data_IF_070579459683
#
_entry.id   IF_070579459683
#
_cell.length_a   1.000
_cell.length_b   1.000
_cell.length_c   1.000
_cell.angle_alpha   90.00
_cell.angle_beta   90.00
_cell.angle_gamma   90.00
#
_symmetry.space_group_name_H-M   'P 1'
#
loop_
_entity.id
_entity.type
_entity.pdbx_description
1 polymer ?
#
# COMPACT_ATOMS: atom_id res chain seq x y z
N UNK A 1 -4.53 -22.06 1.69
CA UNK A 1 -3.43 -22.29 2.37
C UNK A 1 -3.31 -20.73 3.30
N UNK A 2 -2.80 -20.03 4.44
CA UNK A 2 -2.58 -18.88 4.47
C UNK A 2 -1.67 -18.72 5.02
N UNK A 3 -0.77 -17.43 4.64
CA UNK A 3 0.89 -17.42 4.89
C UNK A 3 0.73 -16.17 6.18
N UNK A 4 2.24 -15.97 6.73
CA UNK A 4 2.29 -14.72 7.05
C UNK A 4 3.92 -13.68 6.35
N UNK A 5 3.51 -12.65 6.24
CA UNK A 5 5.14 -12.12 5.32
C UNK A 5 5.03 -11.15 6.44
N UNK A 6 6.77 -11.05 6.83
CA UNK A 6 7.39 -10.26 7.46
C UNK A 6 8.47 -9.41 7.08
N UNK A 7 8.93 -8.32 7.38
CA UNK A 7 10.11 -7.80 6.80
C UNK A 7 10.88 -7.12 8.51
N UNK A 8 11.92 -6.92 7.54
CA UNK A 8 12.73 -6.06 9.15
C UNK A 8 13.92 -5.05 8.13
N UNK A 9 14.21 -3.91 8.97
CA UNK A 9 14.85 -3.11 9.00
C UNK A 9 16.41 -3.31 7.89
N UNK A 10 16.86 -4.38 8.13
CA UNK A 10 17.89 -4.94 7.29
C UNK A 10 17.85 -5.27 5.88
N UNK A 11 16.63 -5.64 5.80
CA UNK A 11 16.46 -5.73 4.24
C UNK A 11 16.10 -7.23 3.61
N UNK A 12 15.75 -8.27 4.68
CA UNK A 12 15.18 -9.41 4.72
C UNK A 12 13.34 -9.68 4.94
N UNK A 13 12.82 -10.30 3.98
CA UNK A 13 11.22 -10.48 4.01
C UNK A 13 11.38 -12.09 4.10
N UNK A 14 10.55 -12.42 5.13
CA UNK A 14 10.36 -13.67 5.50
C UNK A 14 9.05 -14.17 5.14
N UNK A 15 8.80 -15.10 4.58
CA UNK A 15 7.09 -15.66 3.95
C UNK A 15 7.03 -17.22 4.85
N UNK A 16 6.06 -17.12 6.10
CA UNK A 16 5.99 -18.09 6.95
C UNK A 16 4.46 -18.20 6.30
N UNK A 17 4.02 -20.08 5.97
CA UNK A 17 3.60 -20.52 5.98
C UNK A 17 2.53 -21.01 7.27
N UNK A 18 1.05 -20.25 7.38
CA UNK A 18 0.48 -20.93 8.34
C UNK A 18 0.04 -22.05 8.46
N UNK A 19 0.08 -22.82 9.45
CA UNK A 19 -0.62 -24.77 9.76
C UNK A 19 -1.13 -24.50 10.96
N UNK A 20 -2.59 -24.66 11.06
CA UNK A 20 -3.37 -24.81 12.43
C UNK A 20 -3.56 -26.72 12.74
N UNK A 21 -2.97 -26.97 14.10
CA UNK A 21 -3.41 -27.78 14.86
C UNK A 21 -3.05 -28.41 16.27
N UNK A 22 -4.43 -28.86 16.59
CA UNK A 22 -4.47 -28.31 17.95
C UNK A 22 -4.99 -27.09 18.86
N UNK A 23 -5.74 -26.43 18.12
CA UNK A 23 -6.02 -25.16 18.38
C UNK A 23 -4.82 -24.25 18.60
N UNK A 24 -3.34 -24.47 17.64
CA UNK A 24 -2.55 -23.51 18.06
C UNK A 24 -2.35 -23.54 16.39
N UNK A 25 -1.81 -21.78 15.62
CA UNK A 25 -1.01 -21.98 14.65
C UNK A 25 0.33 -21.71 15.23
N UNK A 26 0.70 -22.17 13.84
CA UNK A 26 2.05 -22.53 13.58
C UNK A 26 2.39 -21.21 12.68
N UNK A 27 4.40 -21.13 12.27
CA UNK A 27 4.61 -20.92 11.50
C UNK A 27 6.05 -21.39 10.70
N UNK A 28 5.95 -21.95 9.69
CA UNK A 28 6.74 -22.51 8.78
C UNK A 28 7.32 -21.53 7.99
N UNK A 29 8.70 -20.94 7.97
CA UNK A 29 9.22 -20.65 6.89
C UNK A 29 9.33 -21.20 5.64
N UNK A 30 8.72 -20.42 4.56
CA UNK A 30 8.60 -21.69 3.00
C UNK A 30 9.44 -20.40 2.02
N UNK A 31 9.55 -19.09 2.11
CA UNK A 31 10.70 -18.32 1.86
C UNK A 31 11.33 -17.09 2.27
N UNK A 32 12.11 -16.45 1.36
CA UNK A 32 12.86 -15.58 2.36
C UNK A 32 13.43 -14.95 0.63
N UNK A 33 13.30 -13.75 1.44
CA UNK A 33 13.94 -12.51 0.57
C UNK A 33 14.73 -11.49 0.93
N UNK A 34 15.61 -10.90 -0.21
CA UNK A 34 16.73 -9.51 0.14
C UNK A 34 16.09 -8.32 -0.58
N UNK A 35 16.41 -7.12 0.00
CA UNK A 35 16.46 -5.96 -0.68
C UNK A 35 17.52 -5.57 0.03
N UNK A 36 17.73 -4.35 -1.02
CA UNK A 36 19.07 -3.70 -0.77
C UNK A 36 18.92 -2.25 0.56
N UNK A 37 17.74 -2.29 1.10
CA UNK A 37 17.76 -1.44 2.18
C UNK A 37 16.79 -1.78 3.24
N UNK A 38 15.87 -0.94 4.04
CA UNK A 38 14.88 -1.01 4.65
C UNK A 38 13.55 -1.11 3.94
N UNK A 39 12.92 -2.33 4.25
CA UNK A 39 11.54 -2.12 3.33
C UNK A 39 10.35 -2.04 4.25
N UNK A 40 9.24 -1.69 3.91
CA UNK A 40 7.84 -1.71 5.33
C UNK A 40 6.91 -2.11 4.45
N UNK A 41 6.00 -1.16 3.44
CA UNK A 41 4.99 -1.33 2.67
C UNK A 41 5.04 -2.36 2.59
N UNK A 42 3.89 -3.68 2.49
CA UNK A 42 3.70 -5.00 1.87
C UNK A 42 2.35 -5.02 1.17
N UNK A 43 2.12 -5.63 0.18
CA UNK A 43 0.87 -5.59 -0.30
C UNK A 43 0.70 -7.04 -0.86
N UNK A 44 -0.29 -8.22 -1.12
CA UNK A 44 -0.23 -9.09 -1.97
C UNK A 44 -1.20 -9.14 -2.95
N UNK A 45 -1.31 -9.91 -4.30
CA UNK A 45 -2.11 -10.35 -5.21
C UNK A 45 -1.97 -12.05 -4.50
N UNK A 46 -3.35 -12.32 -3.93
CA UNK A 46 -3.30 -13.64 -2.94
C UNK A 46 -3.26 -14.78 -4.47
N UNK A 47 -4.57 -14.71 -5.78
CA UNK A 47 -4.45 -15.44 -6.73
C UNK A 47 -3.35 -15.41 -7.60
N UNK A 48 -2.06 -14.12 -8.24
CA UNK A 48 -1.17 -14.36 -8.77
C UNK A 48 0.05 -15.52 -8.26
N UNK A 49 -0.22 -14.80 -6.66
CA UNK A 49 1.34 -15.38 -5.95
C UNK A 49 2.40 -14.38 -6.02
N UNK A 50 1.82 -12.98 -6.07
CA UNK A 50 2.42 -11.87 -6.17
C UNK A 50 2.85 -11.35 -5.09
N UNK A 51 3.83 -10.56 -4.46
CA UNK A 51 4.35 -9.85 -3.52
C UNK A 51 4.77 -8.39 -4.00
N UNK A 52 4.12 -6.97 -3.71
CA UNK A 52 4.70 -5.57 -3.63
C UNK A 52 5.37 -5.16 -2.37
N UNK A 53 6.80 -4.66 -2.44
CA UNK A 53 7.31 -4.62 -1.41
C UNK A 53 7.91 -3.07 -1.24
N UNK A 54 7.19 -2.05 -0.66
CA UNK A 54 8.37 -0.97 -0.63
C UNK A 54 9.58 -0.91 0.13
N UNK A 55 10.53 -0.41 -0.80
CA UNK A 55 11.86 -0.53 -0.03
C UNK A 55 12.14 1.53 0.19
N UNK A 56 12.11 1.81 1.07
CA UNK A 56 11.48 3.25 1.66
C UNK A 56 12.12 4.26 0.93
N UNK A 57 13.62 4.06 0.66
CA UNK A 57 14.75 5.48 -0.24
C UNK A 57 14.65 5.02 -1.69
N UNK A 58 14.03 3.71 -2.48
CA UNK A 58 14.46 3.22 -3.93
C UNK A 58 13.18 2.93 -4.60
N UNK A 59 12.56 2.45 -4.41
CA UNK A 59 11.33 2.15 -5.25
C UNK A 59 10.26 0.97 -4.73
N UNK A 60 9.27 0.20 -5.28
CA UNK A 60 8.49 -0.83 -5.19
C UNK A 60 9.33 -2.06 -5.68
N UNK A 61 9.53 -3.23 -5.21
CA UNK A 61 9.82 -4.38 -5.20
C UNK A 61 8.74 -5.32 -5.28
N UNK A 62 8.56 -5.98 -6.94
CA UNK A 62 7.85 -7.14 -6.75
C UNK A 62 8.76 -8.56 -6.64
N UNK A 63 8.29 -9.37 -6.21
CA UNK A 63 8.54 -10.72 -5.74
C UNK A 63 7.39 -12.16 -6.31
N UNK A 64 7.71 -12.75 -6.94
CA UNK A 64 6.68 -14.14 -7.01
C UNK A 64 6.75 -14.70 -5.50
N UNK A 65 5.50 -15.25 -4.87
CA UNK A 65 5.26 -16.11 -4.13
C UNK A 65 5.13 -17.63 -4.51
N UNK A 66 5.69 -18.39 -3.54
CA UNK A 66 5.30 -20.13 -3.81
C UNK A 66 6.47 -20.47 -4.64
N UNK A 67 5.99 -20.98 -6.09
CA UNK A 67 6.89 -21.16 -6.84
C UNK A 67 7.60 -20.43 -7.78
N UNK A 68 6.52 -19.13 -8.10
CA UNK A 68 7.31 -17.78 -9.03
C UNK A 68 8.58 -17.92 -8.49
N UNK A 69 8.92 -17.51 -9.83
CA UNK A 69 10.45 -16.73 -9.86
C UNK A 69 10.41 -15.36 -10.34
N UNK A 70 9.19 -15.02 -10.14
CA UNK A 70 8.75 -13.50 -10.85
C UNK A 70 9.84 -12.70 -9.71
N UNK A 71 10.54 -11.61 -9.92
CA UNK A 71 11.36 -10.93 -9.73
C UNK A 71 11.63 -9.22 -10.64
N UNK A 72 10.75 -7.76 -10.26
CA UNK A 72 11.17 -7.11 -11.10
C UNK A 72 10.74 -5.59 -10.00
N UNK A 73 11.37 -4.59 -10.63
CA UNK A 73 11.02 -3.30 -10.06
C UNK A 73 9.93 -2.67 -10.69
N UNK A 74 8.53 -1.96 -9.91
CA UNK A 74 7.75 -1.46 -10.36
C UNK A 74 7.84 -0.23 -11.31
N UNK A 75 7.65 0.40 -12.31
CA UNK A 75 8.06 1.30 -12.80
C UNK A 75 7.74 2.41 -12.29
N UNK A 76 8.07 3.50 -12.62
CA UNK A 76 8.25 4.85 -11.54
C UNK A 76 7.83 5.20 -10.40
N UNK A 77 8.08 4.56 -9.39
CA UNK A 77 8.00 4.23 -8.37
C UNK A 77 9.86 4.73 -7.64
N UNK A 78 10.07 5.65 -8.30
CA UNK A 78 11.96 6.43 -7.83
C UNK A 78 11.96 7.52 -8.02
N UNK A 79 12.66 8.45 -7.08
CA UNK A 79 12.57 10.12 -7.36
C UNK A 79 13.25 10.53 -8.73
N UNK A 80 14.31 9.14 -9.09
CA UNK A 80 14.73 9.23 -10.00
C UNK A 80 14.02 9.01 -11.55
N UNK A 81 12.75 8.96 -11.61
CA UNK A 81 11.87 8.03 -12.79
C UNK A 81 10.98 8.65 -12.56
N UNK A 82 10.21 9.32 -11.41
CA UNK A 82 9.34 10.19 -11.03
C UNK A 82 9.36 11.07 -10.04
N UNK A 83 9.37 12.53 -10.59
CA UNK A 83 9.40 13.73 -9.18
C UNK A 83 8.64 13.36 -8.38
N UNK A 84 7.55 13.04 -8.79
CA UNK A 84 6.22 12.77 -7.79
C UNK A 84 6.02 11.77 -6.52
N UNK A 85 7.57 11.19 -6.57
CA UNK A 85 8.38 10.05 -5.52
C UNK A 85 9.05 10.99 -4.72
N UNK A 86 8.69 10.95 -3.58
CA UNK A 86 9.67 12.09 -2.45
C UNK A 86 9.40 10.97 -1.37
N UNK A 87 10.65 10.18 -1.07
CA UNK A 87 10.97 9.39 0.00
C UNK A 87 10.57 9.74 0.94
N UNK A 88 10.13 8.98 2.28
CA UNK A 88 9.80 7.49 2.02
C UNK A 88 8.73 6.87 1.18
N UNK A 89 8.59 5.43 1.03
CA UNK A 89 7.51 4.55 0.19
C UNK A 89 7.73 3.92 1.57
N UNK A 90 5.99 3.94 1.86
CA UNK A 90 5.64 3.46 3.44
C UNK A 90 4.22 2.71 2.85
N UNK A 91 3.02 2.58 3.65
CA UNK A 91 2.29 1.72 3.43
C UNK A 91 1.70 1.24 2.04
N UNK A 92 1.65 -0.04 1.31
CA UNK A 92 1.01 -0.62 0.46
C UNK A 92 -0.48 -0.66 0.16
N UNK A 93 -1.27 -0.59 -0.21
CA UNK A 93 -2.12 -1.40 -0.34
C UNK A 93 -2.86 -1.59 -1.71
N UNK A 94 -3.82 -2.89 -1.98
CA UNK A 94 -4.07 -2.99 -3.57
C UNK A 94 -5.49 -3.53 -3.45
N UNK A 95 -5.94 -3.02 -4.58
CA UNK A 95 -8.09 -2.89 -4.84
C UNK A 95 -8.03 -3.20 -6.48
N UNK A 96 -9.49 -4.24 -6.16
CA UNK A 96 -9.84 -4.65 -7.95
C UNK A 96 -10.83 -3.55 -7.93
N UNK A 97 -11.50 -2.99 -8.82
CA UNK A 97 -12.50 -2.23 -9.50
C UNK A 97 -12.95 -2.53 -10.88
N UNK A 98 -13.71 -2.84 -11.36
CA UNK A 98 -14.11 -3.35 -12.24
C UNK A 98 -13.18 -4.64 -12.86
N UNK A 99 -12.69 -4.45 -13.98
CA UNK A 99 -11.52 -5.47 -14.90
C UNK A 99 -10.03 -4.92 -14.50
N UNK A 100 -9.80 -4.06 -13.37
CA UNK A 100 -9.03 -2.92 -13.28
C UNK A 100 -8.25 -3.75 -11.87
N UNK A 101 -6.97 -3.79 -11.42
CA UNK A 101 -6.72 -3.92 -10.20
C UNK A 101 -5.15 -2.14 -9.87
N UNK A 102 -5.60 -2.00 -9.09
CA UNK A 102 -5.01 -0.99 -8.37
C UNK A 102 -3.79 -1.36 -7.50
N UNK A 103 -2.38 -0.28 -7.46
CA UNK A 103 -1.62 -0.51 -5.79
C UNK A 103 -1.63 0.97 -5.50
N UNK A 104 -2.03 1.30 -4.54
CA UNK A 104 -1.63 2.53 -3.58
C UNK A 104 -0.78 2.41 -2.96
N UNK A 105 0.17 3.65 -2.57
CA UNK A 105 1.53 3.85 -2.45
C UNK A 105 1.33 5.10 -1.28
N UNK A 106 1.65 4.78 -0.03
CA UNK A 106 1.85 6.53 0.78
C UNK A 106 3.64 7.14 0.49
N UNK A 107 3.06 8.16 -0.28
CA UNK A 107 4.70 8.70 -0.52
C UNK A 107 5.09 9.58 0.86
N UNK A 108 5.49 9.14 1.57
CA UNK A 108 5.90 9.90 2.98
C UNK A 108 6.22 11.60 2.92
N UNK A 109 7.58 11.81 1.96
CA UNK A 109 8.10 12.78 1.49
C UNK A 109 7.48 13.68 1.00
N UNK A 110 6.24 13.14 0.44
CA UNK A 110 5.54 14.38 -0.16
C UNK A 110 4.55 14.25 0.40
N UNK A 111 3.67 13.69 1.21
CA UNK A 111 2.26 13.81 1.41
C UNK A 111 1.08 13.11 0.89
N UNK A 112 1.61 12.46 -0.04
CA UNK A 112 0.44 12.10 -1.29
C UNK A 112 0.93 10.61 -1.19
N UNK A 113 -0.42 9.92 -2.24
CA UNK A 113 -0.75 8.62 -2.30
C UNK A 113 -0.63 8.35 -3.63
N UNK A 114 0.20 7.58 -4.34
CA UNK A 114 0.47 7.19 -5.76
C UNK A 114 0.17 6.18 -5.80
N UNK A 115 -0.82 5.85 -7.10
CA UNK A 115 -1.62 5.14 -7.75
C UNK A 115 -1.03 4.33 -9.09
N UNK A 116 -1.53 3.25 -9.29
CA UNK A 116 -0.68 2.08 -10.00
C UNK A 116 -1.71 1.69 -11.10
N UNK A 117 -1.70 0.92 -12.15
CA UNK A 117 -2.58 0.56 -12.65
C UNK A 117 -1.73 -1.18 -12.52
N UNK A 118 -1.99 -2.11 -12.20
CA UNK A 118 -1.27 -3.41 -11.61
C UNK A 118 -2.24 -4.32 -12.03
N UNK A 119 -2.92 -4.65 -13.24
CA UNK A 119 -3.94 -5.43 -13.64
C UNK A 119 -3.09 -6.43 -14.36
N UNK A 120 -1.92 -6.09 -15.29
CA UNK A 120 -1.39 -6.76 -16.19
C UNK A 120 0.39 -6.63 -15.76
N UNK A 121 0.31 -7.89 -15.02
CA UNK A 121 2.04 -8.25 -14.44
C UNK A 121 3.03 -8.12 -15.13
N UNK A 122 4.04 -7.34 -15.20
CA UNK A 122 5.24 -6.79 -16.28
C UNK A 122 4.89 -5.66 -16.97
N UNK A 123 3.45 -4.87 -17.07
CA UNK A 123 2.87 -3.70 -17.96
C UNK A 123 2.54 -2.85 -17.01
N UNK A 124 2.96 -2.46 -15.54
CA UNK A 124 2.30 -1.90 -14.19
C UNK A 124 2.46 -0.33 -14.65
N UNK A 125 1.53 0.54 -14.61
CA UNK A 125 1.65 1.88 -15.39
C UNK A 125 1.19 2.63 -14.03
N UNK A 126 2.11 3.59 -13.65
CA UNK A 126 2.20 4.75 -13.27
C UNK A 126 0.87 5.92 -13.51
N UNK A 127 -0.47 6.10 -12.70
CA UNK A 127 -1.84 6.84 -12.94
C UNK A 127 -1.69 8.08 -12.47
N UNK A 128 -1.59 8.50 -11.07
CA UNK A 128 -1.42 9.47 -10.54
C UNK A 128 -1.38 9.89 -9.62
N UNK A 129 -0.99 10.89 -8.57
CA UNK A 129 -1.25 11.32 -7.14
C UNK A 129 -1.72 11.87 -6.87
N UNK A 130 -2.15 11.92 -5.43
CA UNK A 130 -3.29 12.51 -4.84
C UNK A 130 -2.77 13.07 -3.57
N UNK A 131 -2.80 14.53 -2.63
CA UNK A 131 -3.14 14.80 -1.42
C UNK A 131 -4.07 14.45 -0.69
N UNK A 132 -4.45 14.67 0.52
CA UNK A 132 -5.63 14.80 1.31
C UNK A 132 -5.36 16.36 2.08
N UNK A 133 -6.65 17.02 1.75
CA UNK A 133 -6.70 18.53 2.12
C UNK A 133 -7.68 18.46 3.11
N UNK A 134 -7.75 19.30 4.01
CA UNK A 134 -8.41 19.55 4.69
C UNK A 134 -10.15 19.95 4.28
N UNK A 135 -10.89 19.32 5.03
CA UNK A 135 -12.71 19.11 4.39
C UNK A 135 -13.48 20.50 4.88
N UNK A 136 -14.70 20.56 4.14
CA UNK A 136 -15.60 21.72 4.34
C UNK A 136 -16.26 21.62 6.03
N UNK A 137 -16.09 20.10 6.23
CA UNK A 137 -16.59 19.89 7.82
C UNK A 137 -15.49 20.29 8.69
N UNK A 138 -14.13 20.49 8.48
CA UNK A 138 -13.39 21.20 9.65
C UNK A 138 -11.98 20.23 9.45
N UNK A 139 -12.36 18.54 9.15
CA UNK A 139 -11.59 17.69 8.72
C UNK A 139 -10.23 18.09 8.50
N UNK A 140 -9.41 17.95 9.26
CA UNK A 140 -7.95 17.99 8.56
C UNK A 140 -6.97 17.20 7.53
N UNK A 141 -5.88 17.93 7.00
CA UNK A 141 -5.71 17.23 5.71
C UNK A 141 -4.63 15.96 6.67
N UNK A 142 -3.57 15.08 5.67
CA UNK A 142 -2.88 13.76 6.14
C UNK A 142 -1.59 14.21 5.77
N UNK A 143 -1.09 14.21 6.94
CA UNK A 143 0.78 14.31 6.61
C UNK A 143 1.92 13.10 7.15
N UNK A 144 2.57 12.64 6.87
CA UNK A 144 3.41 11.91 7.63
C UNK A 144 2.67 10.41 7.56
N UNK A 145 1.65 9.54 6.20
CA UNK A 145 1.34 8.49 6.58
C UNK A 145 2.08 7.29 6.47
N UNK A 146 1.84 6.70 7.35
CA UNK A 146 2.69 5.37 7.56
C UNK A 146 1.92 4.26 6.61
N UNK A 147 1.28 3.78 7.37
CA UNK A 147 -0.12 2.74 6.84
C UNK A 147 -1.15 3.33 6.45
N UNK A 148 -1.80 2.19 5.14
CA UNK A 148 -2.90 2.89 4.64
C UNK A 148 -3.82 1.66 4.44
N UNK A 149 -5.24 1.29 3.58
CA UNK A 149 -5.65 -0.26 3.75
C UNK A 149 -6.78 0.28 2.95
N UNK A 150 -7.40 -0.57 1.55
CA UNK A 150 -8.20 0.18 0.99
C UNK A 150 -9.38 -1.04 1.07
N UNK A 151 -10.57 -1.01 0.98
CA UNK A 151 -11.80 -1.84 0.75
C UNK A 151 -12.67 -1.04 0.17
N UNK A 152 -12.56 -2.05 -1.42
CA UNK A 152 -13.37 -1.14 -2.68
C UNK A 152 -14.53 -2.27 -2.56
N UNK A 153 -15.16 -2.65 -2.02
CA UNK A 153 -16.49 -3.22 -1.71
C UNK A 153 -17.27 -2.46 -0.79
N UNK A 154 -18.99 -2.44 -1.29
CA UNK A 154 -20.36 -1.44 -0.26
C UNK A 154 -19.78 -1.81 1.32
N UNK A 155 -19.89 -0.68 1.70
CA UNK A 155 -19.52 -0.76 3.07
C UNK A 155 -20.80 0.38 4.13
N UNK A 156 -22.02 -0.18 3.88
CA UNK A 156 -23.26 0.31 4.15
C UNK A 156 -22.87 1.84 3.07
N UNK A 157 -24.27 2.43 3.98
CA UNK A 157 -24.90 3.76 3.02
C UNK A 157 -23.92 4.90 2.54
N UNK A 158 -22.56 5.01 4.01
CA UNK A 158 -21.97 6.37 4.10
C UNK A 158 -20.47 5.84 3.22
N UNK A 159 -20.15 4.44 2.61
CA UNK A 159 -19.45 3.76 2.15
C UNK A 159 -19.44 3.21 0.63
N UNK A 160 -20.54 3.62 -0.35
CA UNK A 160 -21.02 2.75 -1.23
C UNK A 160 -20.14 1.88 -2.20
N UNK A 161 -19.29 2.56 -2.54
CA UNK A 161 -18.07 2.07 -3.55
C UNK A 161 -17.08 1.50 -2.47
N UNK A 162 -17.13 1.48 -0.83
CA UNK A 162 -15.82 0.80 -0.14
C UNK A 162 -15.23 2.33 0.16
N UNK A 163 -14.04 1.73 0.99
CA UNK A 163 -13.27 3.22 1.86
C UNK A 163 -11.66 3.17 1.55
N UNK A 164 -11.07 4.43 1.44
CA UNK A 164 -9.25 4.30 1.67
C UNK A 164 -9.79 4.50 3.35
N UNK A 165 -8.75 3.64 4.39
CA UNK A 165 -8.14 4.75 5.55
C UNK A 165 -6.57 4.44 5.07
N UNK A 166 -6.18 5.44 5.99
CA UNK A 166 -4.59 6.50 6.18
C UNK A 166 -4.76 7.02 7.51
N UNK A 167 -3.40 6.31 7.92
CA UNK A 167 -3.11 7.01 9.41
C UNK A 167 -2.22 8.31 9.04
N UNK A 168 -2.55 9.15 9.87
CA UNK A 168 -2.29 10.48 9.97
C UNK A 168 -1.07 11.15 11.06
N UNK A 169 0.06 11.59 10.91
CA UNK A 169 1.05 11.58 11.54
C UNK A 169 1.00 12.99 12.23
N UNK A 170 0.28 14.07 11.41
CA UNK A 170 0.05 15.01 12.31
C UNK A 170 -1.43 15.52 12.32
N UNK A 171 -2.22 14.94 13.36
CA UNK A 171 -3.37 15.34 13.42
C UNK A 171 -4.28 16.81 14.21
N UNK A 172 -4.61 17.44 13.75
CA UNK A 172 -5.08 19.05 13.92
C UNK A 172 -6.25 18.44 14.35
N UNK A 173 -6.51 19.44 15.32
CA UNK A 173 -8.38 19.75 15.80
C UNK A 173 -7.90 21.51 15.88
N UNK A 174 -8.63 21.76 14.35
CA UNK A 174 -8.24 23.47 14.43
C UNK A 174 -6.70 23.75 13.77
N UNK A 175 -6.23 24.44 15.07
CA UNK A 175 -4.74 24.82 15.06
C UNK A 175 -3.86 23.74 16.06
N UNK A 176 -4.52 22.87 17.04
CA UNK A 176 -4.29 22.60 17.99
C UNK A 176 -3.30 20.66 17.65
N UNK A 177 -2.45 20.50 17.63
CA UNK A 177 -1.86 19.48 17.53
C UNK A 177 -2.14 17.94 18.49
N UNK A 178 -2.63 17.40 17.85
CA UNK A 178 -3.47 15.82 18.90
C UNK A 178 -2.77 14.83 18.41
N UNK A 179 -2.77 13.94 19.08
CA UNK A 179 -2.41 12.21 19.36
C UNK A 179 -2.84 11.75 17.32
N UNK A 180 -1.90 11.26 16.96
CA UNK A 180 -2.41 10.73 15.46
C UNK A 180 -3.63 9.70 15.21
N UNK A 181 -3.99 9.18 14.43
CA UNK A 181 -5.59 8.82 14.41
C UNK A 181 -5.50 8.23 12.58
N UNK A 182 -6.42 8.02 12.11
CA UNK A 182 -6.71 7.66 10.59
C UNK A 182 -7.89 8.50 10.39
N UNK A 183 -8.03 8.78 8.94
CA UNK A 183 -8.98 9.17 8.24
C UNK A 183 -10.06 8.28 7.30
N UNK A 184 -11.33 8.61 7.09
CA UNK A 184 -12.02 7.10 7.17
C UNK A 184 -12.19 8.17 5.01
N UNK A 185 -11.98 7.90 3.71
CA UNK A 185 -12.03 8.69 2.91
C UNK A 185 -13.21 7.65 1.80
N UNK A 186 -13.87 8.11 1.28
CA UNK A 186 -15.15 7.69 0.46
C UNK A 186 -14.45 7.16 -0.66
N UNK A 187 -14.23 5.59 -1.32
CA UNK A 187 -13.61 5.49 -2.25
C UNK A 187 -13.74 5.93 -3.68
N UNK A 188 -15.01 6.98 -3.74
CA UNK A 188 -15.37 7.07 -4.95
C UNK A 188 -14.50 8.30 -5.46
N UNK A 189 -14.14 8.81 -3.83
CA UNK A 189 -13.29 10.51 -4.72
C UNK A 189 -12.16 10.28 -5.21
N UNK A 190 -11.50 8.78 -4.68
CA UNK A 190 -9.95 8.09 -5.47
C UNK A 190 -10.30 7.69 -6.60
N UNK A 191 -11.60 7.06 -7.13
CA UNK A 191 -11.96 6.45 -8.30
C UNK A 191 -11.91 7.66 -9.40
N UNK A 192 -12.89 9.00 -8.41
CA UNK A 192 -12.84 9.81 -9.57
C UNK A 192 -11.86 10.48 -10.14
N UNK A 193 -10.87 9.89 -9.89
CA UNK A 193 -9.28 10.79 -10.11
C UNK A 193 -8.08 9.87 -11.44
N UNK A 194 -8.68 8.98 -11.18
CA UNK A 194 -8.24 7.79 -12.20
C UNK A 194 -8.58 7.89 -13.60
N UNK A 195 -7.65 8.06 -14.48
CA UNK A 195 -7.96 8.18 -15.64
C UNK A 195 -8.85 7.03 -16.39
N UNK A 196 -9.87 7.33 -17.24
CA UNK A 196 -10.57 6.67 -17.83
C UNK A 196 -9.67 5.44 -18.76
#
# INVERSE_FOLDING_TARGET
>A
EFFAISNGKNGVIEVFQLQEANNTITGKLTQEFKVESQPEGMATIDNEDILYVGVEEKHIQVFGLGKSTHSAILPKTSSANNPFIAYDIEGLAQFEYGDKRYLIASIQGSFTYAIYDITTLGEEIYLTSFRLSKNEAGIDGVEETDGLEVLAKPLGTNYPEGILVVQDGFNYDGQTLQNQNFKLIDLRKVLEILPN
#
